data_IF_538691900362
#
_entry.id   IF_538691900362
#
_cell.length_a   1.000
_cell.length_b   1.000
_cell.length_c   1.000
_cell.angle_alpha   90.00
_cell.angle_beta   90.00
_cell.angle_gamma   90.00
#
_symmetry.space_group_name_H-M   'P 1'
#
loop_
_entity.id
_entity.type
_entity.pdbx_description
1 polymer ?
#
# COMPACT_ATOMS: atom_id res chain seq x y z
N UNK A 1 44.89 -10.12 -36.49
CA UNK A 1 43.14 -10.75 -36.37
C UNK A 1 43.14 -11.35 -34.41
N UNK A 2 42.74 -9.97 -34.32
CA UNK A 2 42.52 -10.47 -32.96
C UNK A 2 41.29 -9.32 -31.97
N UNK A 3 40.51 -8.71 -32.70
CA UNK A 3 39.57 -7.50 -32.27
C UNK A 3 38.47 -8.10 -32.36
N UNK A 4 37.77 -8.91 -33.05
CA UNK A 4 36.29 -9.57 -33.95
C UNK A 4 35.99 -10.26 -32.16
N UNK A 5 36.81 -11.18 -31.64
CA UNK A 5 36.38 -12.21 -30.71
C UNK A 5 36.06 -11.71 -29.05
N UNK A 6 36.59 -10.30 -28.89
CA UNK A 6 36.13 -9.32 -27.90
C UNK A 6 35.07 -8.38 -28.18
N UNK A 7 34.09 -8.08 -29.39
CA UNK A 7 33.12 -7.86 -29.20
C UNK A 7 31.89 -8.99 -29.30
N UNK A 8 32.34 -10.40 -29.81
CA UNK A 8 30.98 -10.91 -30.00
C UNK A 8 31.20 -11.47 -28.30
N UNK A 9 32.25 -11.68 -27.27
CA UNK A 9 32.29 -12.17 -26.42
C UNK A 9 31.25 -11.22 -25.26
N UNK A 10 31.67 -9.51 -25.47
CA UNK A 10 30.64 -8.48 -24.63
C UNK A 10 29.23 -8.61 -25.27
N UNK A 11 28.53 -9.13 -26.52
CA UNK A 11 27.76 -9.08 -26.91
C UNK A 11 26.55 -10.30 -26.32
N UNK A 12 27.00 -11.48 -26.26
CA UNK A 12 26.89 -12.62 -25.43
C UNK A 12 26.72 -12.72 -23.82
N UNK A 13 27.57 -11.74 -23.54
CA UNK A 13 27.10 -11.15 -22.09
C UNK A 13 26.42 -10.63 -21.71
N UNK A 14 26.12 -10.01 -22.45
CA UNK A 14 24.94 -8.98 -22.21
C UNK A 14 23.59 -9.07 -23.03
N UNK A 15 23.18 -10.32 -23.61
CA UNK A 15 21.92 -11.33 -24.10
C UNK A 15 22.09 -12.05 -22.75
N UNK A 16 23.09 -12.11 -21.75
CA UNK A 16 22.68 -13.32 -20.57
C UNK A 16 22.38 -12.48 -19.67
N UNK A 17 22.04 -10.90 -19.71
CA UNK A 17 21.22 -10.27 -18.77
C UNK A 17 19.98 -10.38 -18.68
N UNK A 18 19.12 -11.06 -18.10
CA UNK A 18 17.38 -10.91 -17.83
C UNK A 18 16.84 -10.14 -17.90
N UNK A 19 16.74 -8.99 -18.70
CA UNK A 19 16.01 -8.22 -18.56
C UNK A 19 14.60 -8.05 -18.17
N UNK A 20 14.20 -9.38 -18.37
CA UNK A 20 13.08 -9.35 -17.64
C UNK A 20 12.61 -10.10 -16.07
N UNK A 21 13.81 -10.66 -15.68
CA UNK A 21 13.93 -10.62 -14.13
C UNK A 21 14.30 -8.98 -13.29
N UNK A 22 15.20 -8.48 -14.61
CA UNK A 22 15.54 -7.21 -13.37
C UNK A 22 14.29 -6.40 -13.91
N UNK A 23 13.48 -6.01 -15.10
CA UNK A 23 12.42 -5.11 -14.84
C UNK A 23 11.43 -5.67 -14.09
N UNK A 24 10.93 -6.76 -13.54
CA UNK A 24 10.20 -7.34 -12.40
C UNK A 24 10.50 -6.91 -10.90
N UNK A 25 11.90 -7.10 -11.09
CA UNK A 25 12.75 -6.44 -9.79
C UNK A 25 12.30 -4.91 -9.71
N UNK A 26 12.68 -4.67 -10.28
CA UNK A 26 12.41 -3.00 -10.75
C UNK A 26 10.93 -2.84 -10.91
N UNK A 27 10.11 -3.63 -10.99
CA UNK A 27 8.17 -2.95 -10.70
C UNK A 27 7.79 -3.66 -9.07
N UNK A 28 8.59 -4.80 -8.94
CA UNK A 28 7.85 -4.64 -7.29
C UNK A 28 8.56 -3.71 -6.32
N UNK A 29 9.95 -3.17 -6.43
CA UNK A 29 10.80 -2.06 -5.53
C UNK A 29 9.89 -1.11 -5.80
N UNK A 30 9.08 -0.39 -7.36
CA UNK A 30 8.79 0.34 -7.11
C UNK A 30 7.41 0.61 -6.68
N UNK A 31 6.44 -0.61 -6.35
CA UNK A 31 5.41 -0.71 -6.31
C UNK A 31 5.08 -0.61 -4.20
N UNK A 32 6.49 -1.53 -3.51
CA UNK A 32 7.02 -1.60 -2.46
C UNK A 32 7.16 0.06 -1.88
N UNK A 33 8.09 0.50 -2.87
CA UNK A 33 8.01 2.36 -2.47
C UNK A 33 6.77 3.01 -2.09
N UNK A 34 5.71 2.57 -3.35
CA UNK A 34 4.41 3.15 -3.14
C UNK A 34 3.76 2.76 -1.48
N UNK A 35 3.78 1.42 -1.21
CA UNK A 35 3.00 0.74 0.16
C UNK A 35 4.13 1.80 1.09
N UNK A 36 5.12 1.64 0.87
CA UNK A 36 5.92 2.24 2.71
C UNK A 36 5.38 3.61 2.53
N UNK A 37 5.80 4.98 1.37
CA UNK A 37 4.81 5.94 1.46
C UNK A 37 3.53 6.22 1.85
N UNK A 38 2.87 5.38 1.31
CA UNK A 38 1.00 5.43 2.29
C UNK A 38 1.22 4.28 3.61
N UNK A 39 3.06 4.21 4.02
CA UNK A 39 2.30 3.85 5.07
C UNK A 39 2.47 2.30 5.46
N UNK A 40 2.26 1.59 4.65
CA UNK A 40 2.20 0.13 4.47
C UNK A 40 3.51 -0.74 4.87
N UNK A 41 3.48 -1.78 4.82
CA UNK A 41 4.34 -2.31 4.98
C UNK A 41 4.88 -3.21 3.84
N UNK A 42 3.89 -3.52 2.61
CA UNK A 42 4.19 -4.47 1.40
C UNK A 42 2.81 -3.52 1.11
N UNK A 43 3.32 -3.31 -0.40
CA UNK A 43 1.93 -3.90 -1.59
C UNK A 43 0.76 -4.54 -1.17
N UNK A 44 0.51 -6.09 -1.06
CA UNK A 44 -0.21 -6.68 -0.33
C UNK A 44 -1.60 -5.96 0.72
N UNK A 45 -0.61 -5.43 1.56
CA UNK A 45 -1.17 -4.67 2.69
C UNK A 45 -1.99 -3.09 2.32
N UNK A 46 -0.90 -2.59 1.01
CA UNK A 46 -2.04 -1.44 1.23
C UNK A 46 -3.08 -2.18 -0.16
N UNK A 47 -3.37 -2.90 -0.70
CA UNK A 47 -3.71 -3.40 -1.80
C UNK A 47 -4.94 -3.55 -1.11
N UNK A 48 -4.93 -4.69 0.03
CA UNK A 48 -5.97 -5.44 0.91
C UNK A 48 -6.43 -4.08 1.80
N UNK A 49 -5.84 -2.92 2.14
CA UNK A 49 -6.66 -2.11 3.06
C UNK A 49 -7.45 -1.03 1.96
N UNK A 50 -7.26 -1.05 0.72
CA UNK A 50 -7.92 -0.28 -0.46
C UNK A 50 -8.93 -0.75 -1.11
N UNK A 51 -10.06 0.18 -1.76
CA UNK A 51 -10.83 -0.21 -2.47
C UNK A 51 -10.60 0.77 -4.22
N UNK A 52 -10.94 -0.57 -4.82
CA UNK A 52 -10.36 -0.05 -6.66
C UNK A 52 -11.69 0.31 -7.05
N UNK A 53 -11.25 1.47 -7.70
CA UNK A 53 -12.48 2.55 -8.12
C UNK A 53 -12.57 2.37 -9.77
N UNK A 54 -11.41 2.14 -10.84
CA UNK A 54 -11.52 2.24 -11.84
C UNK A 54 -10.21 1.87 -12.73
N UNK A 55 -10.48 0.27 -13.34
CA UNK A 55 -9.08 -0.03 -13.79
C UNK A 55 -8.37 -0.33 -12.61
N UNK A 56 -6.71 0.11 -12.21
CA UNK A 56 -6.01 -0.21 -11.52
C UNK A 56 -5.80 1.33 -10.49
N UNK A 57 -6.66 1.98 -10.56
CA UNK A 57 -7.00 3.23 -9.44
C UNK A 57 -7.63 2.73 -8.68
N UNK A 58 -6.77 2.95 -7.03
CA UNK A 58 -7.56 2.44 -5.99
C UNK A 58 -7.65 3.74 -4.74
N UNK A 59 -8.38 3.66 -3.78
CA UNK A 59 -8.37 4.55 -2.72
C UNK A 59 -8.55 4.22 -1.49
N UNK A 60 -7.30 4.88 -0.40
CA UNK A 60 -7.63 3.97 0.67
C UNK A 60 -7.95 5.26 1.91
N UNK A 61 -8.20 4.99 2.76
CA UNK A 61 -8.71 5.62 3.95
C UNK A 61 -7.66 6.01 5.49
N UNK A 62 -7.22 6.73 5.75
CA UNK A 62 -5.80 6.79 6.42
C UNK A 62 -5.84 6.88 7.78
N UNK A 63 -5.48 6.33 8.56
CA UNK A 63 -5.64 6.23 9.99
C UNK A 63 -5.38 7.96 10.59
N UNK A 64 -5.20 8.88 10.14
CA UNK A 64 -4.84 10.37 10.33
C UNK A 64 -6.43 10.83 9.69
N UNK A 65 -6.94 10.26 8.70
CA UNK A 65 -8.63 10.56 8.26
C UNK A 65 -8.14 10.99 6.78
N UNK A 66 -6.80 11.09 6.49
CA UNK A 66 -6.88 11.74 4.94
C UNK A 66 -7.48 10.26 4.32
N UNK A 67 -7.78 10.37 3.18
CA UNK A 67 -7.58 9.84 1.81
C UNK A 67 -6.27 9.66 0.62
N UNK A 68 -6.04 8.93 0.20
CA UNK A 68 -5.48 8.67 -0.67
C UNK A 68 -5.99 7.90 -2.47
N UNK A 69 -5.54 8.99 -3.04
CA UNK A 69 -5.89 8.34 -4.67
C UNK A 69 -4.42 7.84 -5.29
N UNK A 70 -4.58 6.40 -5.58
CA UNK A 70 -2.90 5.56 -5.89
C UNK A 70 -3.46 5.24 -7.25
N UNK A 71 -2.11 4.77 -7.86
CA UNK A 71 -2.17 4.10 -8.87
C UNK A 71 -0.97 3.00 -9.24
N UNK A 72 -0.80 1.73 -9.22
CA UNK A 72 0.86 0.95 -9.11
C UNK A 72 0.99 1.22 -10.35
N UNK A 73 0.43 1.29 -11.67
CA UNK A 73 0.52 1.43 -12.69
C UNK A 73 1.44 2.36 -13.67
N UNK A 74 0.60 3.77 -13.03
CA UNK A 74 1.39 4.87 -13.37
C UNK A 74 2.19 5.71 -12.07
N UNK A 75 2.51 5.01 -10.89
CA UNK A 75 3.01 5.64 -9.83
C UNK A 75 4.08 6.00 -10.28
N UNK A 76 5.53 5.16 -11.22
CA UNK A 76 6.28 5.34 -11.94
C UNK A 76 6.46 7.04 -12.69
N UNK A 77 5.20 7.79 -12.46
CA UNK A 77 5.22 8.86 -13.10
C UNK A 77 4.01 10.05 -12.40
N UNK A 78 3.53 9.38 -11.42
CA UNK A 78 2.61 9.81 -10.97
C UNK A 78 2.57 9.67 -9.39
N UNK A 79 2.54 10.64 -8.13
CA UNK A 79 2.82 10.25 -6.86
C UNK A 79 1.15 10.11 -6.69
N UNK A 80 0.89 9.37 -5.43
CA UNK A 80 -0.27 9.21 -4.43
C UNK A 80 -0.88 10.73 -4.41
N UNK A 81 -2.36 11.50 -4.31
CA UNK A 81 -3.10 12.60 -4.29
C UNK A 81 -3.69 12.49 -2.81
N UNK A 82 -3.40 13.46 -1.64
CA UNK A 82 -4.28 13.31 -0.48
C UNK A 82 -5.16 14.28 -0.27
N UNK A 83 -5.97 13.83 0.44
CA UNK A 83 -7.25 14.52 0.50
C UNK A 83 -7.55 14.71 2.09
N UNK A 84 -8.01 16.03 2.69
CA UNK A 84 -8.61 15.66 3.70
C UNK A 84 -9.86 15.39 4.21
N UNK A 85 -10.88 15.31 3.26
CA UNK A 85 -12.50 14.59 3.26
C UNK A 85 -12.44 13.87 2.33
N UNK A 86 -13.76 12.93 2.69
CA UNK A 86 -14.57 12.73 1.41
C UNK A 86 -14.83 13.27 0.45
N UNK A 87 -15.10 14.49 0.85
CA UNK A 87 -16.18 15.08 -0.25
C UNK A 87 -14.89 15.84 -1.49
N UNK A 88 -13.99 16.36 -1.34
CA UNK A 88 -13.05 16.56 -2.10
C UNK A 88 -12.34 15.62 -2.79
N UNK A 89 -12.34 14.34 -2.94
CA UNK A 89 -11.50 13.07 -2.89
C UNK A 89 -13.18 12.38 -4.63
N UNK A 90 -14.22 12.71 -3.66
CA UNK A 90 -15.29 12.22 -4.78
C UNK A 90 -15.07 13.19 -5.82
N UNK A 91 -15.02 14.82 -5.67
CA UNK A 91 -15.43 15.57 -6.67
C UNK A 91 -14.23 15.19 -7.47
N UNK A 92 -12.88 15.09 -6.95
CA UNK A 92 -11.84 14.71 -7.74
C UNK A 92 -11.98 13.66 -8.39
N UNK A 93 -12.55 12.49 -7.99
CA UNK A 93 -12.51 11.12 -8.79
C UNK A 93 -13.64 11.67 -10.04
N UNK A 94 -14.85 12.42 -9.82
CA UNK A 94 -15.77 12.18 -10.57
C UNK A 94 -15.24 13.68 -11.58
N UNK A 95 -14.47 14.22 -11.53
CA UNK A 95 -14.01 14.99 -12.38
C UNK A 95 -13.05 14.51 -13.28
N UNK A 96 -12.07 13.55 -12.34
CA UNK A 96 -11.15 13.14 -13.46
C UNK A 96 -11.91 11.96 -14.82
N UNK A 97 -13.09 10.94 -14.33
CA UNK A 97 -14.09 9.84 -14.54
C UNK A 97 -14.91 10.51 -15.80
N UNK A 98 -14.82 11.55 -15.45
CA UNK A 98 -15.79 12.81 -16.03
C UNK A 98 -17.51 12.06 -15.91
N UNK A 99 -17.85 11.45 -14.58
CA UNK A 99 -18.88 11.26 -14.35
C UNK A 99 -20.11 12.59 -13.90
N UNK A 100 -21.26 11.34 -14.95
CA UNK A 100 -22.16 12.14 -14.22
C UNK A 100 -23.04 12.36 -13.12
N UNK A 101 -24.13 13.02 -12.96
CA UNK A 101 -24.33 13.69 -11.45
C UNK A 101 -25.17 12.26 -10.31
N UNK A 102 -25.67 11.52 -11.79
CA UNK A 102 -25.94 10.54 -11.70
C UNK A 102 -25.32 9.43 -10.56
N UNK A 103 -24.47 8.92 -11.15
CA UNK A 103 -23.10 8.20 -10.53
C UNK A 103 -22.25 8.66 -9.40
N UNK A 104 -22.44 9.79 -9.32
CA UNK A 104 -21.97 10.90 -7.63
C UNK A 104 -22.16 9.86 -6.69
N UNK A 105 -23.51 9.53 -6.63
CA UNK A 105 -24.33 8.46 -5.10
C UNK A 105 -23.86 7.36 -5.51
N UNK A 106 -23.20 6.69 -6.49
CA UNK A 106 -22.52 5.02 -6.43
C UNK A 106 -20.75 5.39 -6.23
N UNK A 107 -20.30 6.33 -6.38
CA UNK A 107 -19.42 6.64 -6.08
C UNK A 107 -19.17 7.13 -4.84
N UNK A 108 -20.39 7.76 -3.92
CA UNK A 108 -19.71 7.50 -2.44
C UNK A 108 -20.24 6.65 -1.53
N UNK A 109 -21.34 5.86 -2.33
CA UNK A 109 -21.23 4.71 -1.43
C UNK A 109 -20.59 3.66 -1.74
N UNK A 110 -19.72 3.79 -2.98
CA UNK A 110 -18.50 2.95 -2.64
C UNK A 110 -17.34 3.44 -1.66
N UNK A 111 -17.31 4.87 -1.95
CA UNK A 111 -16.36 5.19 -0.55
C UNK A 111 -16.37 4.93 0.65
N UNK A 112 -17.91 4.82 1.40
CA UNK A 112 -18.41 4.09 2.31
C UNK A 112 -18.08 2.62 2.70
N UNK A 113 -18.01 2.39 1.91
CA UNK A 113 -17.35 0.74 2.14
C UNK A 113 -15.90 0.87 2.35
N UNK A 114 -15.18 1.77 2.31
CA UNK A 114 -13.46 1.89 2.89
C UNK A 114 -13.49 1.95 4.05
N UNK A 115 -12.71 0.56 4.41
CA UNK A 115 -12.51 0.88 6.32
C UNK A 115 -11.28 2.18 6.49
N UNK A 116 -11.74 3.40 7.51
CA UNK A 116 -10.21 3.47 7.50
C UNK A 116 -9.28 2.81 8.15
N UNK A 117 -8.23 2.83 8.12
CA UNK A 117 -6.89 2.26 8.73
C UNK A 117 -6.75 2.86 9.98
N UNK A 118 -5.47 1.89 10.24
CA UNK A 118 -5.01 2.36 12.26
C UNK A 118 -3.97 2.18 12.22
N UNK A 119 -2.74 2.90 12.59
CA UNK A 119 -1.35 2.89 12.86
C UNK A 119 -0.94 2.08 13.93
N UNK A 120 -0.54 0.99 13.65
CA UNK A 120 -0.23 -0.40 14.88
C UNK A 120 0.83 0.51 15.53
N UNK A 121 0.13 0.75 17.23
CA UNK A 121 1.20 0.98 18.09
C UNK A 121 2.65 0.58 18.26
N UNK A 122 3.14 -0.45 17.50
CA UNK A 122 4.47 -1.45 17.85
C UNK A 122 5.18 -1.07 16.99
N UNK A 123 4.76 -1.26 15.12
CA UNK A 123 5.47 -1.26 13.97
C UNK A 123 5.53 0.08 13.01
N UNK A 124 4.24 0.94 13.48
CA UNK A 124 3.86 2.45 13.14
C UNK A 124 3.28 1.97 11.60
N UNK A 125 3.02 1.28 11.50
CA UNK A 125 2.50 0.79 9.99
C UNK A 125 0.69 1.32 9.78
N UNK A 126 0.54 1.11 8.78
CA UNK A 126 -1.06 1.44 8.67
C UNK A 126 -1.55 -0.19 8.03
N UNK A 127 -2.61 -0.36 8.80
CA UNK A 127 -3.26 -1.53 8.76
C UNK A 127 -4.85 -1.59 8.66
N UNK A 128 -5.63 -2.81 8.22
CA UNK A 128 -6.97 -3.18 7.83
C UNK A 128 -7.34 -3.46 9.56
N UNK A 129 -8.02 -2.28 10.04
CA UNK A 129 -8.69 -3.09 11.45
C UNK A 129 -9.78 -4.19 11.10
N UNK A 130 -10.02 -4.36 9.97
CA UNK A 130 -11.56 -5.24 9.69
C UNK A 130 -10.62 -6.68 8.69
N UNK A 131 -9.51 -6.46 8.83
CA UNK A 131 -8.90 -7.68 8.03
C UNK A 131 -9.76 -9.21 8.62
N UNK A 132 -10.24 -9.96 8.02
CA UNK A 132 -10.48 -11.02 8.29
C UNK A 132 -9.34 -11.94 9.10
N UNK A 133 -8.02 -11.97 8.64
CA UNK A 133 -7.32 -12.97 9.56
C UNK A 133 -7.04 -11.96 11.05
N UNK A 134 -7.37 -11.19 11.16
CA UNK A 134 -7.29 -11.07 12.52
C UNK A 134 -8.10 -11.47 13.54
N UNK A 135 -9.43 -12.29 13.28
CA UNK A 135 -10.57 -12.86 13.73
C UNK A 135 -9.66 -14.05 14.16
N UNK A 136 -8.47 -14.47 13.34
CA UNK A 136 -7.77 -15.79 13.96
C UNK A 136 -6.99 -15.93 15.65
N UNK A 137 -6.69 -14.48 15.98
CA UNK A 137 -5.91 -13.93 17.21
C UNK A 137 -6.69 -13.04 18.01
N UNK A 138 -7.69 -12.05 17.36
CA UNK A 138 -8.13 -10.92 18.26
C UNK A 138 -9.33 -11.00 17.98
N UNK A 139 -10.47 -12.10 18.29
CA UNK A 139 -11.91 -12.33 18.16
C UNK A 139 -12.70 -11.34 18.93
N UNK A 140 -12.30 -10.94 20.04
CA UNK A 140 -13.00 -9.79 20.99
C UNK A 140 -12.42 -8.78 20.71
N UNK A 141 -11.31 -8.78 19.61
CA UNK A 141 -10.69 -6.81 19.53
C UNK A 141 -10.18 -6.11 20.39
N UNK A 142 -10.05 -6.92 21.61
CA UNK A 142 -9.44 -6.67 22.86
C UNK A 142 -7.42 -5.91 22.66
N UNK A 143 -7.27 -6.46 21.22
CA UNK A 143 -6.06 -6.02 20.53
C UNK A 143 -6.22 -4.97 19.27
N UNK A 144 -6.65 -4.03 19.43
CA UNK A 144 -6.82 -3.23 17.83
C UNK A 144 -6.26 -2.12 17.81
N UNK A 145 -5.02 -2.30 18.47
CA UNK A 145 -4.09 -1.06 18.62
C UNK A 145 -3.08 -1.53 18.14
N UNK A 146 -2.69 -3.15 17.44
CA UNK A 146 -1.56 -4.02 17.33
C UNK A 146 -1.93 -4.26 15.66
N UNK A 147 -1.35 -4.33 14.58
CA UNK A 147 -1.95 -5.08 13.31
C UNK A 147 -1.68 -6.78 13.16
N UNK A 148 -0.85 -7.38 14.35
CA UNK A 148 -1.03 -8.42 14.33
C UNK A 148 -0.60 -9.18 15.92
N UNK A 149 -0.66 -10.40 15.90
CA UNK A 149 -0.55 -10.96 17.50
C UNK A 149 1.57 -10.64 17.45
N UNK A 150 1.95 -11.09 16.57
CA UNK A 150 3.50 -10.97 16.80
C UNK A 150 3.87 -9.47 17.54
N UNK A 151 3.17 -8.38 16.79
CA UNK A 151 3.69 -6.97 17.18
C UNK A 151 2.80 -6.23 18.52
N UNK A 152 1.78 -7.23 19.11
CA UNK A 152 0.86 -7.31 20.24
C UNK A 152 2.08 -7.82 21.47
N UNK A 153 3.00 -9.12 20.71
CA UNK A 153 3.45 -9.88 22.10
C UNK A 153 4.81 -8.61 22.22
N UNK A 154 5.34 -8.65 21.26
CA UNK A 154 6.65 -7.53 21.30
C UNK A 154 6.68 -6.62 21.92
N UNK A 155 5.49 -5.68 21.77
CA UNK A 155 5.22 -4.45 22.41
C UNK A 155 4.97 -4.67 24.23
N UNK A 156 3.82 -5.60 24.64
CA UNK A 156 4.34 -6.39 25.85
C UNK A 156 5.84 -6.65 26.09
N UNK A 157 6.93 -7.52 25.86
CA UNK A 157 7.56 -7.65 25.96
C UNK A 157 8.65 -6.72 26.11
N UNK A 158 8.50 -5.42 25.49
CA UNK A 158 9.53 -4.31 25.33
C UNK A 158 8.83 -3.33 26.42
N UNK A 159 7.50 -3.63 26.80
CA UNK A 159 7.50 -2.68 27.84
C UNK A 159 7.89 -3.39 29.36
N UNK A 160 8.00 -4.72 29.75
CA UNK A 160 8.45 -5.24 30.41
C UNK A 160 10.10 -4.83 30.79
N UNK A 161 10.73 -5.25 29.64
CA UNK A 161 12.13 -5.24 29.59
C UNK A 161 12.35 -3.37 30.09
N UNK A 162 11.73 -2.50 29.81
CA UNK A 162 11.74 -1.37 30.56
C UNK A 162 11.21 -1.05 31.78
N UNK A 163 10.20 -1.99 32.75
CA UNK A 163 9.76 -1.95 33.81
C UNK A 163 10.88 -2.98 34.61
N UNK A 164 11.49 -3.45 34.43
CA UNK A 164 12.64 -4.55 34.87
C UNK A 164 13.43 -3.74 34.74
N UNK A 165 14.18 -2.98 33.63
CA UNK A 165 15.54 -2.69 33.78
C UNK A 165 15.96 -0.94 33.88
N UNK A 166 15.11 -0.61 34.68
CA UNK A 166 15.28 0.65 35.61
C UNK A 166 15.76 0.57 36.71
#
# INVERSE_FOLDING_TARGET
>A
MHKINQMEEWEKELDNIDWKTMLDDINKALIDNLAAELGFPSYDRLEQASERVFKDFYVVHLSDGRWAWWNPTTYAKEDPLFFENKKDIIKYIAGVLNLERKDWKRLELGLDQVVQTRRCRCCQYEYNPLDPSRMSWDVDQEQAEFCSADCAMEYVLGEMKEHFGG
#
